data_IF_925537868438
#
_entry.id   IF_925537868438
#
_cell.length_a   1.000
_cell.length_b   1.000
_cell.length_c   1.000
_cell.angle_alpha   90.00
_cell.angle_beta   90.00
_cell.angle_gamma   90.00
#
_symmetry.space_group_name_H-M   'P 1'
#
loop_
_entity.id
_entity.type
_entity.pdbx_description
1 polymer ?
#
# COMPACT_ATOMS: atom_id res chain seq x y z
N UNK A 1 -20.83 -3.71 49.96
CA UNK A 1 -20.71 -4.68 48.60
C UNK A 1 -20.11 -3.76 47.46
N UNK A 2 -18.72 -3.42 47.48
CA UNK A 2 -18.55 -3.08 46.14
C UNK A 2 -18.20 -3.69 45.00
N UNK A 3 -19.16 -3.53 44.12
CA UNK A 3 -19.04 -4.01 42.72
C UNK A 3 -17.89 -3.05 41.79
N UNK A 4 -16.78 -3.93 41.58
CA UNK A 4 -15.91 -4.41 40.87
C UNK A 4 -16.02 -4.06 39.51
N UNK A 5 -16.47 -2.96 38.90
CA UNK A 5 -16.32 -3.16 37.24
C UNK A 5 -14.83 -3.65 36.82
N UNK A 6 -15.51 -4.57 36.74
CA UNK A 6 -13.93 -5.63 35.50
C UNK A 6 -14.41 -4.32 34.54
N UNK A 7 -13.81 -3.81 33.75
CA UNK A 7 -13.49 -3.08 32.17
C UNK A 7 -12.81 -4.47 32.12
N UNK A 8 -13.05 -4.88 30.71
CA UNK A 8 -12.72 -6.17 29.79
C UNK A 8 -11.59 -5.25 29.17
N UNK A 9 -10.36 -5.85 29.54
CA UNK A 9 -9.73 -4.67 28.18
C UNK A 9 -9.98 -5.49 27.13
N UNK A 10 -10.37 -5.01 26.40
CA UNK A 10 -10.44 -5.61 24.50
C UNK A 10 -9.10 -5.91 24.22
N UNK A 11 -9.40 -7.29 23.78
CA UNK A 11 -7.93 -7.58 23.34
C UNK A 11 -7.92 -7.38 21.97
N UNK A 12 -6.34 -6.67 21.49
CA UNK A 12 -6.24 -6.15 20.43
C UNK A 12 -6.04 -6.88 19.89
N UNK A 13 -6.71 -6.40 17.96
CA UNK A 13 -6.94 -7.28 17.11
C UNK A 13 -6.01 -7.67 16.47
N UNK A 14 -6.06 -9.18 16.29
CA UNK A 14 -5.29 -9.63 15.31
C UNK A 14 -4.62 -9.29 13.69
N UNK A 15 -3.25 -9.85 13.34
CA UNK A 15 -3.04 -9.25 12.32
C UNK A 15 -4.15 -9.55 11.32
N UNK A 16 -4.97 -10.56 10.85
CA UNK A 16 -5.39 -11.23 10.31
C UNK A 16 -6.78 -10.20 10.16
N UNK A 17 -7.69 -10.13 11.65
CA UNK A 17 -8.23 -8.60 11.63
C UNK A 17 -7.96 -7.28 10.96
N UNK A 18 -6.38 -7.04 11.23
CA UNK A 18 -5.75 -5.53 10.55
C UNK A 18 -6.07 -5.46 9.31
N UNK A 19 -5.34 -6.78 8.75
CA UNK A 19 -5.65 -6.83 6.93
C UNK A 19 -6.83 -6.79 6.16
N UNK A 20 -7.97 -7.49 6.89
CA UNK A 20 -9.13 -7.39 6.55
C UNK A 20 -9.70 -6.04 6.32
N UNK A 21 -9.57 -5.86 7.37
CA UNK A 21 -10.20 -3.99 7.82
C UNK A 21 -9.44 -3.44 6.30
N UNK A 22 -8.01 -3.52 6.28
CA UNK A 22 -7.46 -2.52 5.48
C UNK A 22 -7.47 -2.70 3.82
N UNK A 23 -8.01 -4.15 3.31
CA UNK A 23 -8.93 -4.93 2.43
C UNK A 23 -10.23 -4.09 1.94
N UNK A 24 -11.11 -4.24 3.01
CA UNK A 24 -12.27 -3.90 3.39
C UNK A 24 -12.60 -2.37 2.79
N UNK A 25 -11.25 -1.59 3.37
CA UNK A 25 -11.12 -0.07 3.22
C UNK A 25 -11.06 0.50 1.97
N UNK A 26 -10.02 -0.18 1.81
CA UNK A 26 -9.71 -0.63 -0.30
C UNK A 26 -10.45 -0.69 -0.99
N UNK A 27 -11.59 -1.80 -0.44
CA UNK A 27 -12.25 -1.91 -1.61
C UNK A 27 -13.51 -1.00 -1.58
N UNK A 28 -13.64 -0.72 -0.44
CA UNK A 28 -14.62 0.67 0.06
C UNK A 28 -14.79 1.67 -0.71
N UNK A 29 -13.65 2.35 -0.83
CA UNK A 29 -12.88 3.78 -1.28
C UNK A 29 -12.80 3.13 -2.91
N UNK A 30 -13.45 1.84 -3.36
CA UNK A 30 -12.75 2.07 -4.43
C UNK A 30 -14.03 2.35 -5.68
N UNK A 31 -14.92 2.96 -4.78
CA UNK A 31 -16.24 3.56 -6.38
C UNK A 31 -15.58 5.16 -7.06
N UNK A 32 -14.44 5.36 -6.77
CA UNK A 32 -13.77 6.67 -6.75
C UNK A 32 -12.78 6.44 -7.67
N UNK A 33 -12.62 7.44 -9.06
CA UNK A 33 -11.96 7.58 -9.94
C UNK A 33 -10.74 8.43 -9.45
N UNK A 34 -9.72 8.37 -9.70
CA UNK A 34 -8.50 9.38 -8.88
C UNK A 34 -8.19 9.27 -9.73
N UNK A 35 -7.26 10.40 -10.58
CA UNK A 35 -5.98 11.08 -10.88
C UNK A 35 -5.01 11.28 -10.34
N UNK A 36 -3.88 11.49 -10.71
CA UNK A 36 -2.40 11.75 -10.14
C UNK A 36 -1.55 12.02 -11.15
N UNK A 37 -0.17 11.57 -9.89
CA UNK A 37 1.06 12.11 -10.69
C UNK A 37 2.15 11.04 -10.15
N UNK A 38 3.03 10.16 -10.73
CA UNK A 38 4.01 9.67 -9.98
C UNK A 38 5.50 10.20 -10.37
N UNK A 39 5.91 11.17 -9.25
CA UNK A 39 7.36 11.86 -8.96
C UNK A 39 8.40 11.06 -9.15
N UNK A 40 9.22 11.14 -9.67
CA UNK A 40 10.94 10.71 -9.51
C UNK A 40 11.96 12.22 -9.70
N UNK A 41 12.29 12.66 -8.95
CA UNK A 41 13.25 14.08 -9.83
C UNK A 41 12.30 15.09 -10.45
N UNK A 42 12.69 15.42 -11.92
CA UNK A 42 12.29 16.10 -12.74
C UNK A 42 11.14 15.11 -13.91
N UNK A 43 11.05 13.81 -13.28
CA UNK A 43 10.25 12.53 -14.39
C UNK A 43 8.98 13.05 -13.49
N UNK A 44 7.80 13.26 -13.97
CA UNK A 44 6.57 13.48 -14.15
C UNK A 44 5.64 12.28 -14.90
N UNK A 45 4.86 11.25 -14.53
CA UNK A 45 4.24 10.20 -15.09
C UNK A 45 3.00 10.75 -14.67
N UNK A 46 1.72 10.83 -15.66
CA UNK A 46 0.24 10.99 -15.24
C UNK A 46 -0.20 9.67 -14.88
N UNK A 47 -1.16 9.40 -14.03
CA UNK A 47 -1.47 8.34 -13.95
C UNK A 47 -3.10 8.10 -13.37
N UNK A 48 -3.85 7.16 -13.42
CA UNK A 48 -5.55 7.42 -12.98
C UNK A 48 -5.23 5.79 -12.43
N UNK A 49 -6.55 5.89 -10.95
CA UNK A 49 -6.67 4.76 -10.66
C UNK A 49 -8.31 4.95 -10.37
N UNK A 50 -8.87 3.56 -11.15
CA UNK A 50 -10.28 3.66 -11.06
C UNK A 50 -10.78 2.09 -10.35
N UNK A 51 -11.87 1.93 -9.07
CA UNK A 51 -12.18 0.77 -9.01
C UNK A 51 -13.17 0.56 -9.40
N UNK A 52 -13.70 -0.86 -9.67
CA UNK A 52 -14.76 -1.10 -10.48
C UNK A 52 -14.98 -2.78 -10.04
N UNK A 53 -15.83 -2.94 -8.57
CA UNK A 53 -16.18 -4.06 -7.55
C UNK A 53 -14.98 -4.62 -7.58
N UNK A 54 -14.16 -5.95 -7.85
CA UNK A 54 -13.07 -6.36 -7.12
C UNK A 54 -11.89 -6.57 -8.01
N UNK A 55 -11.95 -5.24 -9.21
CA UNK A 55 -10.92 -4.84 -10.18
C UNK A 55 -10.37 -3.23 -9.65
N UNK A 56 -9.26 -2.97 -9.32
CA UNK A 56 -8.60 -2.06 -9.40
C UNK A 56 -7.86 -1.85 -10.78
N UNK A 57 -8.14 -0.93 -11.48
CA UNK A 57 -7.61 -0.52 -12.86
C UNK A 57 -6.76 1.01 -12.78
N UNK A 58 -5.57 0.03 -12.97
CA UNK A 58 -4.38 1.38 -12.87
C UNK A 58 -4.27 1.83 -14.69
N UNK A 59 -3.84 2.91 -15.13
CA UNK A 59 -3.71 3.91 -16.18
C UNK A 59 -2.71 4.24 -15.92
N UNK A 60 -1.32 4.63 -16.64
CA UNK A 60 0.06 5.41 -16.85
C UNK A 60 0.49 5.56 -18.23
N UNK A 61 0.90 7.16 -17.88
CA UNK A 61 1.00 7.35 -19.22
C UNK A 61 2.68 6.87 -19.69
N UNK A 62 3.29 5.92 -20.55
CA UNK A 62 4.39 6.22 -21.04
C UNK A 62 4.85 6.42 -22.30
N UNK A 63 5.73 6.85 -22.69
CA UNK A 63 5.86 7.03 -24.61
C UNK A 63 5.08 7.92 -25.04
N UNK A 64 4.14 9.06 -24.76
CA UNK A 64 2.50 9.37 -25.01
C UNK A 64 1.68 8.15 -25.36
N UNK A 65 2.09 7.31 -24.92
CA UNK A 65 0.74 6.14 -24.71
C UNK A 65 0.48 5.46 -23.13
N UNK A 66 -1.11 5.67 -22.87
CA UNK A 66 -1.70 5.00 -22.19
C UNK A 66 -0.99 3.82 -22.15
N UNK A 67 -0.68 3.34 -20.81
CA UNK A 67 -0.82 1.19 -20.36
C UNK A 67 -1.52 1.59 -19.12
N UNK A 68 -2.10 0.31 -19.49
CA UNK A 68 -3.35 -0.21 -18.36
C UNK A 68 -2.80 -1.69 -18.09
N UNK A 69 -2.79 -1.59 -16.18
CA UNK A 69 -2.97 -3.02 -15.98
C UNK A 69 -3.72 -3.09 -14.98
N UNK A 70 -4.25 -4.19 -14.59
CA UNK A 70 -5.53 -4.18 -13.40
C UNK A 70 -4.61 -5.18 -11.87
N UNK A 71 -5.82 -4.69 -10.84
CA UNK A 71 -5.10 -5.99 -10.10
C UNK A 71 -6.80 -6.43 -9.44
N UNK A 72 -6.85 -7.44 -10.29
CA UNK A 72 -8.29 -8.19 -9.55
C UNK A 72 -8.18 -9.17 -8.65
N UNK A 73 -9.17 -8.35 -7.89
CA UNK A 73 -8.97 -8.88 -6.21
C UNK A 73 -9.74 -10.06 -5.94
N UNK A 74 -9.59 -10.90 -4.84
CA UNK A 74 -10.72 -11.62 -4.95
C UNK A 74 -10.39 -12.37 -2.73
N UNK A 75 -11.30 -13.01 -2.46
CA UNK A 75 -10.88 -12.75 -0.56
C UNK A 75 -9.75 -13.38 -0.64
N UNK A 76 -8.94 -14.30 -1.17
CA UNK A 76 -7.69 -14.53 -1.07
C UNK A 76 -6.60 -14.67 -1.22
N UNK A 77 -6.46 -13.69 -2.85
CA UNK A 77 -5.55 -13.34 -3.35
C UNK A 77 -5.71 -11.82 -4.34
N UNK A 78 -4.86 -11.16 -4.74
CA UNK A 78 -4.70 -10.09 -5.71
C UNK A 78 -3.69 -10.28 -7.28
N UNK A 79 -4.37 -10.74 -7.74
CA UNK A 79 -3.53 -10.76 -9.27
C UNK A 79 -3.30 -9.49 -10.17
N UNK A 80 -2.22 -9.49 -10.37
CA UNK A 80 -1.70 -8.42 -11.52
C UNK A 80 -1.76 -8.87 -12.89
N UNK A 81 -2.82 -8.17 -13.48
CA UNK A 81 -3.43 -8.44 -15.44
C UNK A 81 -2.85 -7.63 -16.02
N UNK A 82 -1.82 -7.53 -17.27
CA UNK A 82 -2.18 -6.60 -18.38
C UNK A 82 -2.81 -6.55 -19.50
N UNK A 83 -3.25 -5.46 -19.77
CA UNK A 83 -4.01 -5.49 -20.33
C UNK A 83 -3.58 -4.41 -21.66
N UNK A 84 -3.21 -5.17 -22.79
CA UNK A 84 -2.58 -4.52 -23.95
C UNK A 84 -3.36 -4.51 -25.16
N UNK A 85 -4.11 -3.39 -25.73
CA UNK A 85 -5.46 -3.66 -26.94
C UNK A 85 -6.29 -4.09 -26.85
N UNK A 86 -6.52 -3.92 -25.54
CA UNK A 86 -7.99 -4.28 -25.36
C UNK A 86 -7.90 -6.31 -24.63
N UNK A 87 -6.42 -6.38 -25.34
CA UNK A 87 -6.85 -8.22 -24.35
C UNK A 87 -6.07 -8.36 -22.80
N UNK A 88 -6.28 -8.74 -22.49
CA UNK A 88 -5.94 -9.20 -20.86
C UNK A 88 -5.32 -10.20 -20.63
N UNK A 89 -4.25 -10.57 -20.12
CA UNK A 89 -3.38 -11.69 -19.41
C UNK A 89 -2.89 -11.15 -18.35
N UNK A 90 -3.00 -12.45 -17.46
CA UNK A 90 -2.28 -12.66 -15.81
C UNK A 90 -0.52 -12.50 -16.50
N UNK A 91 -0.21 -11.48 -15.42
CA UNK A 91 1.10 -10.94 -15.72
C UNK A 91 2.30 -12.15 -14.72
N UNK A 92 3.38 -12.35 -15.71
CA UNK A 92 4.18 -13.32 -14.86
C UNK A 92 4.95 -12.92 -13.62
N UNK A 93 5.34 -13.60 -12.30
CA UNK A 93 5.37 -13.21 -11.24
C UNK A 93 6.83 -12.55 -11.44
N UNK A 94 7.73 -12.90 -12.46
CA UNK A 94 8.63 -12.16 -12.90
C UNK A 94 8.86 -10.66 -13.29
N UNK A 95 7.52 -10.41 -13.34
CA UNK A 95 6.96 -9.07 -14.08
C UNK A 95 6.70 -8.11 -13.15
N UNK A 96 6.48 -8.42 -11.98
CA UNK A 96 5.95 -8.09 -10.62
C UNK A 96 6.80 -6.91 -10.42
N UNK A 97 8.33 -6.98 -10.48
CA UNK A 97 9.31 -5.87 -9.74
C UNK A 97 9.79 -5.08 -10.55
N UNK A 98 9.23 -5.31 -12.48
CA UNK A 98 9.20 -4.07 -13.16
C UNK A 98 8.74 -2.55 -13.06
N UNK A 99 9.48 -1.90 -13.35
CA UNK A 99 9.37 -0.71 -12.91
C UNK A 99 8.55 0.44 -14.01
N UNK A 100 7.49 1.09 -13.43
CA UNK A 100 6.38 2.20 -13.98
C UNK A 100 7.60 3.95 -14.39
N UNK A 101 7.83 3.50 -15.86
CA UNK A 101 8.06 4.62 -17.01
C UNK A 101 9.44 5.24 -16.39
N UNK A 102 10.25 4.46 -16.02
CA UNK A 102 11.53 4.82 -15.56
C UNK A 102 11.70 5.37 -14.02
N UNK A 103 10.34 5.36 -13.01
CA UNK A 103 10.33 5.28 -11.89
C UNK A 103 10.92 4.49 -11.02
N UNK A 104 11.14 4.69 -9.93
CA UNK A 104 11.31 3.38 -8.76
C UNK A 104 10.09 2.62 -8.45
N UNK A 105 8.85 3.00 -8.72
CA UNK A 105 7.38 2.17 -7.97
C UNK A 105 7.36 0.61 -9.40
N UNK A 106 6.84 -0.02 -9.16
CA UNK A 106 7.25 -1.06 -9.51
C UNK A 106 5.12 -1.84 -9.09
N UNK A 107 4.82 -2.37 -10.70
CA UNK A 107 3.74 -3.10 -10.47
C UNK A 107 3.27 -4.18 -8.67
N UNK A 108 4.35 -4.49 -8.32
CA UNK A 108 3.75 -4.96 -7.39
C UNK A 108 3.91 -4.28 -6.07
N UNK A 109 4.16 -2.53 -6.07
CA UNK A 109 4.08 -1.46 -5.03
C UNK A 109 2.49 -1.22 -5.12
N UNK A 110 1.61 -1.36 -6.00
CA UNK A 110 0.96 -0.59 -6.42
C UNK A 110 -0.83 -1.94 -6.74
N UNK A 111 0.03 -3.20 -6.13
CA UNK A 111 -1.17 -4.03 -6.34
C UNK A 111 -1.50 -4.60 -4.93
N UNK A 112 -0.57 -4.09 -3.30
CA UNK A 112 -1.17 -4.10 -2.76
C UNK A 112 -1.41 -5.85 -1.99
N UNK A 113 -0.56 -6.77 -2.68
CA UNK A 113 -0.33 -8.19 -2.55
C UNK A 113 -0.26 -8.54 -0.92
N UNK A 114 0.48 -7.38 -0.19
CA UNK A 114 0.71 -8.01 1.18
C UNK A 114 -0.64 -7.88 2.07
N UNK A 115 -1.56 -7.76 1.64
CA UNK A 115 -2.76 -7.69 2.23
C UNK A 115 -3.48 -8.99 2.62
N UNK A 116 -2.92 -9.62 1.30
CA UNK A 116 -3.34 -11.36 1.20
C UNK A 116 -3.09 -12.32 1.37
N UNK A 117 -1.55 -11.73 2.56
CA UNK A 117 -0.30 -12.89 2.67
C UNK A 117 -1.27 -13.14 4.10
N UNK A 118 -0.56 -14.43 4.61
CA UNK A 118 -1.03 -15.20 5.79
C UNK A 118 0.51 -15.35 6.44
N UNK A 119 -0.33 -15.93 7.62
CA UNK A 119 0.64 -15.57 9.16
C UNK A 119 1.07 -14.34 9.87
N UNK A 120 0.63 -13.28 9.44
CA UNK A 120 1.04 -11.84 9.89
C UNK A 120 1.04 -11.81 11.39
N UNK A 121 2.02 -11.20 12.34
CA UNK A 121 2.00 -10.58 13.54
C UNK A 121 2.08 -9.87 14.15
N UNK A 122 0.54 -9.10 15.23
CA UNK A 122 0.97 -7.57 15.61
C UNK A 122 2.13 -8.02 16.55
N UNK A 123 3.17 -6.80 15.97
CA UNK A 123 4.36 -6.72 17.48
C UNK A 123 4.29 -6.06 18.84
N UNK A 124 4.84 -6.11 19.43
CA UNK A 124 4.19 -5.75 21.02
C UNK A 124 5.03 -3.79 20.21
N UNK A 125 3.68 -3.43 21.24
CA UNK A 125 4.16 -1.49 21.53
C UNK A 125 5.85 -1.70 21.57
N UNK A 126 5.97 -0.36 20.91
CA UNK A 126 7.74 0.19 21.37
C UNK A 126 7.30 1.55 20.60
N UNK A 127 8.68 2.71 21.20
CA UNK A 127 8.50 3.67 20.64
C UNK A 127 8.28 3.75 19.04
N UNK A 128 8.90 2.64 18.28
CA UNK A 128 8.69 2.66 17.37
C UNK A 128 7.21 2.79 16.44
N UNK A 129 6.54 2.20 17.67
CA UNK A 129 4.75 1.98 16.99
C UNK A 129 3.90 3.33 16.93
N UNK A 130 5.27 4.35 17.09
CA UNK A 130 4.06 5.89 16.72
C UNK A 130 4.24 6.52 15.34
N UNK A 131 3.86 6.88 14.23
CA UNK A 131 3.64 7.48 12.90
C UNK A 131 3.40 8.97 13.01
N UNK A 132 4.14 10.17 12.77
CA UNK A 132 3.83 11.59 13.03
C UNK A 132 2.72 11.93 14.31
N UNK A 133 2.98 11.12 15.32
CA UNK A 133 2.27 11.70 16.18
C UNK A 133 0.97 10.66 17.00
N UNK A 134 0.79 9.29 16.03
CA UNK A 134 -0.59 8.74 15.78
C UNK A 134 0.09 7.08 16.43
N UNK A 135 -0.83 6.75 17.10
CA UNK A 135 -0.45 5.61 17.73
C UNK A 135 -0.63 4.67 16.70
N UNK A 136 -0.19 3.30 16.47
CA UNK A 136 0.01 2.36 15.64
C UNK A 136 -0.10 1.12 15.79
N UNK A 137 -1.02 0.05 15.57
CA UNK A 137 -0.50 -1.53 15.77
C UNK A 137 0.68 -1.55 14.66
N UNK A 138 1.65 -2.80 14.86
CA UNK A 138 2.61 -2.82 13.77
C UNK A 138 2.71 -4.03 13.71
N UNK A 139 1.86 -4.53 12.20
CA UNK A 139 2.41 -5.95 12.12
C UNK A 139 3.29 -6.24 10.72
N UNK A 140 3.69 -7.41 11.21
CA UNK A 140 5.09 -8.25 10.26
C UNK A 140 3.85 -8.99 9.37
N UNK A 141 4.16 -9.34 7.96
CA UNK A 141 3.48 -10.02 7.40
C UNK A 141 4.39 -10.66 6.27
N UNK A 142 4.81 -12.13 6.47
CA UNK A 142 5.76 -12.45 5.72
C UNK A 142 5.32 -13.24 4.62
N UNK A 143 5.79 -12.94 3.18
CA UNK A 143 5.18 -13.51 2.00
C UNK A 143 5.29 -15.06 2.02
N UNK A 144 4.31 -15.67 1.51
CA UNK A 144 4.16 -17.23 1.14
C UNK A 144 4.84 -17.73 0.70
N UNK A 145 5.75 -17.26 -0.88
CA UNK A 145 6.29 -17.31 -1.71
C UNK A 145 7.45 -16.35 -2.17
N UNK A 146 8.78 -16.24 -1.20
CA UNK A 146 9.53 -15.05 -1.24
C UNK A 146 10.50 -14.96 -2.20
N UNK A 147 10.18 -16.04 -3.72
CA UNK A 147 10.67 -16.30 -4.31
C UNK A 147 10.03 -15.47 -5.36
N UNK A 148 8.92 -14.70 -5.19
CA UNK A 148 7.87 -14.01 -6.08
C UNK A 148 8.11 -12.43 -5.59
N UNK A 149 8.02 -11.28 -6.60
CA UNK A 149 8.53 -10.37 -6.13
C UNK A 149 9.29 -9.49 -5.54
N UNK A 150 9.48 -8.44 -4.83
CA UNK A 150 10.85 -7.83 -4.15
C UNK A 150 11.04 -7.97 -2.79
N UNK A 151 9.88 -8.39 -2.01
CA UNK A 151 9.54 -8.55 -0.81
C UNK A 151 9.30 -9.46 -0.35
N UNK A 152 10.35 -10.13 0.68
CA UNK A 152 10.86 -11.38 1.46
C UNK A 152 9.05 -11.52 2.39
N UNK A 153 9.40 -9.78 2.92
CA UNK A 153 8.04 -9.42 4.06
C UNK A 153 8.03 -8.00 4.45
N UNK A 154 6.99 -7.69 5.08
CA UNK A 154 6.72 -6.51 4.97
C UNK A 154 6.25 -6.16 6.49
N UNK A 155 5.97 -4.65 6.81
CA UNK A 155 5.99 -4.76 8.21
C UNK A 155 5.04 -2.82 7.69
N UNK A 156 4.02 -3.04 8.26
CA UNK A 156 2.88 -2.39 8.38
C UNK A 156 2.35 -1.57 9.86
N UNK A 157 2.53 -0.15 9.83
CA UNK A 157 1.76 0.74 10.67
C UNK A 157 0.47 1.04 10.08
N UNK A 158 -0.74 0.47 11.51
CA UNK A 158 -2.02 0.81 11.12
C UNK A 158 -2.65 1.69 12.15
N UNK A 159 -2.98 2.79 12.19
CA UNK A 159 -3.39 4.08 13.42
C UNK A 159 -4.56 3.36 13.99
N UNK A 160 -4.23 3.26 15.05
CA UNK A 160 -5.19 2.82 16.25
C UNK A 160 -6.33 3.15 16.19
N UNK A 161 -6.51 4.41 15.83
CA UNK A 161 -8.00 5.34 15.91
C UNK A 161 -8.93 4.74 14.81
N UNK A 162 -8.03 5.06 13.35
CA UNK A 162 -8.88 4.92 12.17
C UNK A 162 -8.33 3.58 11.51
N UNK A 163 -7.52 2.85 11.65
CA UNK A 163 -7.57 1.65 10.72
C UNK A 163 -6.52 2.36 9.57
N UNK A 164 -6.37 3.00 8.97
CA UNK A 164 -5.14 3.76 8.16
C UNK A 164 -4.02 3.35 7.97
N UNK A 165 -3.55 2.97 7.04
CA UNK A 165 -1.88 3.00 7.17
C UNK A 165 -1.10 3.43 6.66
N UNK A 166 -0.25 3.69 7.88
CA UNK A 166 0.29 5.00 7.53
C UNK A 166 1.87 4.97 7.40
N UNK A 167 2.30 3.75 7.30
CA UNK A 167 3.70 3.47 7.06
C UNK A 167 4.07 1.57 5.87
N UNK A 168 4.48 1.85 5.23
CA UNK A 168 4.77 -0.12 5.06
C UNK A 168 6.30 -0.26 4.79
N UNK A 169 6.79 -0.63 5.15
CA UNK A 169 8.50 -1.13 5.35
C UNK A 169 8.25 -2.60 4.33
N UNK A 170 8.84 -2.86 2.96
CA UNK A 170 9.81 -3.89 2.43
C UNK A 170 10.71 -4.65 2.25
N UNK A 171 10.73 -5.21 3.08
CA UNK A 171 12.34 -6.21 3.36
C UNK A 171 13.02 -7.63 2.36
N UNK A 172 13.89 -6.86 2.01
CA UNK A 172 14.43 -8.45 1.02
C UNK A 172 14.32 -9.59 2.19
N UNK A 173 14.81 -10.82 1.39
CA UNK A 173 15.31 -12.22 1.99
C UNK A 173 16.66 -11.84 2.95
N UNK A 174 17.32 -11.17 2.26
CA UNK A 174 18.67 -10.75 3.59
C UNK A 174 18.41 -9.98 4.45
N UNK A 175 17.16 -9.99 4.81
CA UNK A 175 16.17 -8.84 6.38
C UNK A 175 16.43 -7.45 6.27
N UNK A 176 16.84 -6.76 4.90
CA UNK A 176 17.03 -5.48 4.59
C UNK A 176 16.12 -4.84 4.19
N UNK A 177 15.61 -3.64 4.93
CA UNK A 177 14.92 -2.78 4.53
C UNK A 177 15.10 -2.80 3.49
N UNK A 178 14.41 -2.50 1.97
CA UNK A 178 14.59 -2.56 0.19
C UNK A 178 13.76 -0.77 0.41
N UNK A 179 12.56 -0.87 0.68
CA UNK A 179 11.66 -0.05 -0.06
C UNK A 179 10.67 0.95 1.40
N UNK A 180 10.56 1.78 1.59
CA UNK A 180 9.74 2.42 2.40
C UNK A 180 8.58 3.19 2.22
N UNK A 181 7.48 2.68 2.19
CA UNK A 181 5.86 3.59 1.70
C UNK A 181 6.11 4.70 2.64
N UNK A 182 5.44 5.90 2.85
CA UNK A 182 4.94 7.09 4.24
C UNK A 182 3.64 7.65 3.42
N UNK A 183 2.22 7.35 4.13
CA UNK A 183 1.33 8.69 4.12
C UNK A 183 2.20 10.13 4.13
N UNK A 184 2.32 10.96 3.42
CA UNK A 184 2.86 12.59 3.67
C UNK A 184 1.55 13.12 4.01
N UNK A 185 0.56 13.25 3.09
CA UNK A 185 -0.58 13.96 2.50
C UNK A 185 -2.04 13.19 3.09
N UNK A 186 -2.71 13.76 3.57
CA UNK A 186 -4.59 13.24 3.22
C UNK A 186 -4.83 14.64 2.84
N UNK A 187 -6.29 14.02 2.08
CA UNK A 187 -7.69 14.84 2.34
C UNK A 187 -8.78 14.06 3.35
N UNK A 188 -9.65 15.35 3.24
CA UNK A 188 -10.62 14.84 4.10
C UNK A 188 -12.05 15.13 3.19
N UNK A 189 -12.89 14.16 3.18
CA UNK A 189 -13.80 13.88 2.24
C UNK A 189 -15.32 14.65 2.63
N UNK A 190 -16.14 14.62 2.29
CA UNK A 190 -17.58 15.48 2.67
C UNK A 190 -18.28 14.42 3.79
N UNK A 191 -18.39 13.06 3.73
CA UNK A 191 -18.55 11.97 4.11
C UNK A 191 -17.84 11.87 5.10
N UNK A 192 -16.77 12.33 5.57
CA UNK A 192 -16.14 12.68 6.83
C UNK A 192 -15.24 11.32 6.82
N UNK A 193 -14.92 10.82 5.82
CA UNK A 193 -13.57 10.09 5.29
C UNK A 193 -12.85 10.59 4.93
N UNK A 194 -11.29 9.57 5.13
CA UNK A 194 -9.62 10.00 4.61
C UNK A 194 -9.17 9.50 3.42
N UNK A 195 -9.29 9.87 2.42
CA UNK A 195 -7.85 9.41 1.23
C UNK A 195 -6.61 10.32 1.14
N UNK A 196 -5.83 9.26 0.85
CA UNK A 196 -4.32 9.38 0.83
C UNK A 196 -4.42 10.79 -0.38
N UNK A 197 -3.75 11.83 0.16
CA UNK A 197 -3.24 12.83 -0.95
C UNK A 197 -2.08 12.86 -1.78
N UNK A 198 -1.34 12.16 -0.62
CA UNK A 198 0.59 11.99 -1.39
C UNK A 198 1.25 10.97 -0.45
N UNK A 199 1.83 10.52 -1.22
CA UNK A 199 2.17 9.23 -0.57
C UNK A 199 3.94 8.87 -1.11
N UNK A 200 4.91 8.80 -0.13
CA UNK A 200 6.19 9.19 -0.52
C UNK A 200 6.64 7.99 -0.42
N UNK A 201 7.52 7.33 -1.80
CA UNK A 201 8.23 5.78 -1.45
C UNK A 201 9.87 6.10 -1.47
N UNK A 202 10.36 5.91 -0.91
CA UNK A 202 11.82 5.76 -0.32
C UNK A 202 12.53 4.52 -1.13
N UNK A 203 13.74 4.45 -1.58
CA UNK A 203 14.15 3.33 -1.89
C UNK A 203 15.75 3.28 -1.06
N UNK A 204 15.88 1.91 -0.46
CA UNK A 204 17.38 2.11 0.55
C UNK A 204 18.18 1.57 -0.20
N UNK A 205 19.21 1.99 0.21
CA UNK A 205 20.36 1.37 -0.33
C UNK A 205 20.83 -0.12 0.42
N UNK A 206 20.84 -0.92 -0.97
CA UNK A 206 21.19 -2.51 -0.47
C UNK A 206 21.98 -3.01 0.76
N UNK A 207 23.22 -1.88 0.59
CA UNK A 207 24.23 -2.37 1.19
C UNK A 207 24.42 -1.30 2.62
N UNK A 208 23.64 -0.60 2.47
CA UNK A 208 23.65 0.89 3.97
C UNK A 208 21.79 0.55 3.55
N UNK A 209 21.23 -0.14 4.25
CA UNK A 209 19.23 0.69 4.51
C UNK A 209 19.59 1.65 5.38
N UNK A 210 20.25 3.04 6.04
CA UNK A 210 19.85 3.54 6.64
C UNK A 210 19.82 4.69 5.43
N UNK A 211 20.24 4.36 4.52
CA UNK A 211 20.57 5.72 3.62
C UNK A 211 19.54 5.51 2.06
N UNK A 212 18.76 6.65 1.99
CA UNK A 212 17.67 6.73 0.99
C UNK A 212 18.31 7.11 -0.29
N UNK A 213 18.50 6.43 -1.36
CA UNK A 213 19.31 6.43 -2.81
C UNK A 213 18.40 7.03 -3.54
N UNK A 214 17.18 6.84 -3.91
CA UNK A 214 15.77 7.29 -4.40
C UNK A 214 14.89 7.96 -3.92
N UNK A 215 13.85 8.64 -4.43
CA UNK A 215 12.66 9.59 -3.55
C UNK A 215 11.49 9.32 -4.78
N UNK A 216 10.78 9.10 -4.66
CA UNK A 216 9.33 9.04 -5.43
C UNK A 216 7.94 9.88 -4.73
N UNK A 217 7.04 9.89 -5.39
CA UNK A 217 6.15 10.27 -4.90
C UNK A 217 5.06 10.19 -5.80
N UNK A 218 4.08 9.63 -5.06
CA UNK A 218 2.56 9.17 -5.77
C UNK A 218 1.72 10.50 -5.01
N UNK A 219 1.63 11.30 -5.97
CA UNK A 219 0.64 12.64 -5.38
C UNK A 219 -1.28 12.61 -6.11
N UNK A 220 -1.61 12.52 -5.27
CA UNK A 220 -3.31 12.74 -5.90
C UNK A 220 -3.88 13.71 -6.34
N UNK A 221 -4.69 13.99 -7.49
CA UNK A 221 -5.65 15.51 -7.29
C UNK A 221 -6.10 15.12 -6.58
N UNK A 222 -7.01 16.55 -6.44
CA UNK A 222 -8.34 16.86 -5.07
C UNK A 222 -9.43 16.05 -5.80
N UNK A 223 -10.00 14.98 -5.11
CA UNK A 223 -11.05 14.85 -4.97
C UNK A 223 -12.43 15.53 -5.23
N UNK A 224 -13.34 15.01 -6.07
CA UNK A 224 -14.49 16.74 -6.20
C UNK A 224 -15.02 16.21 -4.79
N UNK A 225 -15.47 15.21 -4.28
CA UNK A 225 -15.60 15.28 -2.84
C UNK A 225 -14.90 16.08 -1.72
N UNK A 226 -13.77 16.90 -2.20
CA UNK A 226 -13.05 17.45 -1.04
C UNK A 226 -13.61 18.32 -0.39
N UNK A 227 -13.24 17.62 1.46
CA UNK A 227 -14.39 18.89 2.11
C UNK A 227 -13.33 20.42 2.26
#
# INVERSE_FOLDING_TARGET
MSLACSARAQDAPSADELLSAMRDMTVSQGNKDVAGIIRKARTKIPFSLSARGETIVFQYKENDAWKRFDVRISEKSARLVQVDGGKASVMAPASYTRTIAGTDVCYEDLSLRFLYWKGGKVLPDSADSRIKGRDCYVIEVPNPTPSVGQFAWVRVWVDKENGTSWQIDGYGRDGKLRKRFTITSVQKLRDGSWFFKQMKLEVRNPKDPSRTISLNYLEMDDLPDKR
#
